data_IF_853154061399
#
_entry.id   IF_853154061399
#
_cell.length_a   1.000
_cell.length_b   1.000
_cell.length_c   1.000
_cell.angle_alpha   90.00
_cell.angle_beta   90.00
_cell.angle_gamma   90.00
#
_symmetry.space_group_name_H-M   'P 1'
#
loop_
_entity.id
_entity.type
_entity.pdbx_description
1 polymer ?
#
# COMPACT_ATOMS: atom_id res chain seq x y z
N UNK A 1 -19.40 -40.69 -5.01
CA UNK A 1 -19.70 -40.60 -3.67
C UNK A 1 -18.88 -40.56 -2.74
N UNK A 2 -18.59 -39.10 -2.41
CA UNK A 2 -17.10 -38.47 -1.55
C UNK A 2 -17.99 -38.63 0.06
N UNK A 3 -17.71 -39.51 0.68
CA UNK A 3 -17.96 -39.62 2.29
C UNK A 3 -17.76 -38.40 3.21
N UNK A 4 -18.80 -37.05 3.64
CA UNK A 4 -18.03 -35.98 4.05
C UNK A 4 -17.74 -37.00 6.06
N UNK A 5 -16.81 -37.21 6.10
CA UNK A 5 -16.15 -37.56 7.49
C UNK A 5 -17.07 -36.24 8.61
N UNK A 6 -17.33 -37.14 9.69
CA UNK A 6 -18.28 -36.01 10.58
C UNK A 6 -17.00 -35.33 11.66
N UNK A 7 -17.16 -34.40 11.64
CA UNK A 7 -16.48 -32.64 11.92
C UNK A 7 -16.22 -33.15 13.56
N UNK A 8 -15.25 -33.26 14.28
CA UNK A 8 -15.16 -33.97 15.60
C UNK A 8 -15.61 -32.77 16.11
N UNK A 9 -16.29 -32.55 17.13
CA UNK A 9 -16.67 -31.17 17.35
C UNK A 9 -15.42 -31.40 18.90
N UNK A 10 -14.81 -30.27 19.29
CA UNK A 10 -13.90 -30.03 20.53
C UNK A 10 -14.67 -30.39 21.76
N UNK A 11 -13.66 -31.29 22.59
CA UNK A 11 -13.36 -31.29 23.88
C UNK A 11 -13.94 -30.18 24.74
N UNK A 12 -14.62 -30.18 25.89
CA UNK A 12 -14.67 -28.95 27.05
C UNK A 12 -13.37 -28.40 27.42
N UNK A 13 -12.22 -29.28 27.70
CA UNK A 13 -10.69 -28.88 27.91
C UNK A 13 -10.30 -28.00 26.86
N UNK A 14 -10.54 -28.07 25.46
CA UNK A 14 -10.12 -27.53 24.15
C UNK A 14 -10.35 -26.05 24.29
N UNK A 15 -11.67 -25.97 24.54
CA UNK A 15 -12.68 -24.80 24.70
C UNK A 15 -11.88 -23.99 25.79
N UNK A 16 -11.50 -24.00 27.16
CA UNK A 16 -10.69 -23.69 27.92
C UNK A 16 -9.04 -23.03 27.69
N UNK A 17 -8.20 -24.29 27.07
CA UNK A 17 -7.14 -23.42 25.99
C UNK A 17 -7.03 -22.47 25.49
N UNK A 18 -8.03 -22.82 24.56
CA UNK A 18 -8.34 -21.60 23.45
C UNK A 18 -8.40 -20.56 24.00
N UNK A 19 -9.33 -20.26 24.96
CA UNK A 19 -9.64 -19.18 25.59
C UNK A 19 -8.96 -18.34 26.35
N UNK A 20 -7.78 -19.55 26.85
CA UNK A 20 -6.49 -19.01 27.59
C UNK A 20 -5.20 -18.36 27.05
N UNK A 21 -5.42 -19.07 25.75
CA UNK A 21 -4.59 -18.61 24.95
C UNK A 21 -4.77 -17.08 24.17
N UNK A 22 -6.17 -17.02 24.15
CA UNK A 22 -6.69 -15.93 23.71
C UNK A 22 -6.54 -14.84 24.53
N UNK A 23 -6.96 -14.82 25.65
CA UNK A 23 -7.08 -14.35 27.25
C UNK A 23 -5.58 -13.68 27.53
N UNK A 24 -4.11 -14.67 27.46
CA UNK A 24 -3.14 -14.34 27.36
C UNK A 24 -2.38 -13.54 26.62
N UNK A 25 -3.09 -13.45 25.11
CA UNK A 25 -2.35 -12.73 23.88
C UNK A 25 -3.36 -10.76 24.24
N UNK A 26 -4.82 -11.06 24.66
CA UNK A 26 -5.07 -9.72 24.97
C UNK A 26 -4.90 -8.81 26.16
N UNK A 27 -4.07 -10.07 27.28
CA UNK A 27 -3.53 -9.34 28.44
C UNK A 27 -1.94 -8.82 28.04
N UNK A 28 -1.25 -9.58 27.45
CA UNK A 28 -0.05 -9.22 26.64
C UNK A 28 -0.35 -7.80 25.59
N UNK A 29 -0.86 -7.92 24.94
CA UNK A 29 -1.14 -6.38 24.06
C UNK A 29 -2.08 -5.66 25.11
N UNK A 30 -2.69 -5.40 25.49
CA UNK A 30 -3.38 -4.39 26.66
C UNK A 30 -2.29 -3.90 27.51
N UNK A 31 -1.39 -4.44 27.71
CA UNK A 31 -0.27 -4.48 28.64
C UNK A 31 0.98 -3.37 27.81
N UNK A 32 1.20 -3.54 26.83
CA UNK A 32 1.79 -2.70 25.69
C UNK A 32 1.73 -1.91 25.09
N UNK A 33 0.37 -1.10 25.74
CA UNK A 33 -1.07 -0.05 25.01
C UNK A 33 0.10 1.34 25.09
N UNK A 34 -0.10 1.84 23.70
CA UNK A 34 0.70 3.22 24.20
C UNK A 34 -0.05 3.93 24.46
N UNK A 35 0.07 5.20 25.07
CA UNK A 35 -0.84 5.80 25.50
C UNK A 35 -1.20 6.78 24.64
N UNK A 36 -2.68 7.82 24.56
CA UNK A 36 -3.33 8.67 23.84
C UNK A 36 -2.08 9.94 23.85
N UNK A 37 -1.57 10.67 24.09
CA UNK A 37 0.16 11.00 23.75
C UNK A 37 1.00 10.98 23.15
N UNK A 38 1.13 9.41 23.33
CA UNK A 38 2.67 9.18 22.02
C UNK A 38 1.75 8.44 20.70
N UNK A 39 0.50 8.69 20.77
CA UNK A 39 -0.50 8.47 19.45
C UNK A 39 -0.63 9.34 18.91
N UNK A 40 -0.74 11.05 19.40
CA UNK A 40 -0.87 11.91 18.94
C UNK A 40 0.15 12.50 18.69
N UNK A 41 1.62 12.32 19.12
CA UNK A 41 2.93 12.85 18.69
C UNK A 41 3.28 11.99 17.32
N UNK A 42 2.99 10.66 17.61
CA UNK A 42 2.60 9.94 16.09
C UNK A 42 1.74 10.01 14.95
N UNK A 43 0.73 10.91 15.18
CA UNK A 43 0.15 11.70 14.39
C UNK A 43 -1.08 10.13 13.66
N UNK A 44 -1.37 9.16 14.38
CA UNK A 44 -2.15 8.46 14.65
C UNK A 44 -3.36 8.48 15.24
N UNK A 45 -3.24 9.42 16.69
CA UNK A 45 -4.83 9.93 17.13
C UNK A 45 -4.34 11.66 16.55
N UNK A 46 -5.34 11.92 15.80
CA UNK A 46 -6.24 13.58 16.15
C UNK A 46 -5.77 14.30 17.20
N UNK A 47 -5.74 15.36 17.77
CA UNK A 47 -6.86 16.49 18.40
C UNK A 47 -8.02 16.91 17.81
N UNK A 48 -8.82 16.47 18.65
CA UNK A 48 -10.43 16.26 17.91
C UNK A 48 -10.78 17.87 17.81
N UNK A 49 -10.41 18.37 16.74
CA UNK A 49 -10.92 20.13 15.94
C UNK A 49 -10.91 20.07 15.05
N UNK A 50 -11.73 19.77 13.89
CA UNK A 50 -11.21 19.41 12.76
C UNK A 50 -11.60 21.12 12.02
N UNK A 51 -11.93 21.89 13.39
CA UNK A 51 -11.99 23.56 12.98
C UNK A 51 -10.79 24.68 13.24
N UNK A 52 -9.90 23.73 13.71
CA UNK A 52 -8.42 23.96 13.87
C UNK A 52 -7.69 23.71 12.90
N UNK A 53 -8.14 22.24 12.44
CA UNK A 53 -6.81 21.95 11.75
C UNK A 53 -7.40 22.69 10.03
N UNK A 54 -8.74 22.88 10.03
CA UNK A 54 -9.32 23.73 8.66
C UNK A 54 -8.70 25.14 8.46
N UNK A 55 -8.76 25.59 9.96
CA UNK A 55 -8.11 27.01 10.04
C UNK A 55 -6.51 27.16 9.73
N UNK A 56 -5.92 26.20 10.10
CA UNK A 56 -4.29 25.86 9.82
C UNK A 56 -4.13 26.29 8.25
N UNK A 57 -5.10 24.83 7.55
CA UNK A 57 -4.89 25.09 6.35
C UNK A 57 -5.23 26.17 5.82
N UNK A 58 -6.02 26.55 6.07
CA UNK A 58 -6.18 28.38 5.54
C UNK A 58 -5.88 29.17 5.74
N UNK A 59 -4.62 28.93 6.81
CA UNK A 59 -3.41 29.96 7.12
C UNK A 59 -2.37 29.47 6.11
N UNK A 60 -1.76 28.87 6.11
CA UNK A 60 -1.00 27.75 5.17
C UNK A 60 -1.47 28.34 3.79
N UNK A 61 -2.31 27.85 3.68
CA UNK A 61 -2.74 28.31 1.99
C UNK A 61 -2.51 30.07 1.75
N UNK A 62 -3.20 30.67 2.44
CA UNK A 62 -2.60 32.36 2.71
C UNK A 62 -1.45 32.63 1.97
N UNK A 63 -0.20 32.07 3.22
CA UNK A 63 1.14 31.86 3.57
C UNK A 63 1.81 31.83 1.94
N UNK A 64 1.27 30.66 1.36
CA UNK A 64 1.54 29.72 0.58
C UNK A 64 1.69 30.64 -1.34
N UNK A 65 0.35 31.33 -1.24
CA UNK A 65 -0.13 32.30 -2.23
C UNK A 65 0.36 33.46 -2.08
N UNK A 66 0.74 34.58 -0.93
CA UNK A 66 1.53 35.51 -0.68
C UNK A 66 2.96 35.22 -1.42
N UNK A 67 3.92 34.37 -0.88
CA UNK A 67 5.17 33.83 -1.51
C UNK A 67 5.09 33.42 -3.10
N UNK A 68 4.12 32.81 -3.30
CA UNK A 68 4.02 32.90 -4.87
C UNK A 68 3.63 33.74 -5.77
N UNK A 69 3.16 34.99 -5.01
CA UNK A 69 2.84 36.33 -5.32
C UNK A 69 3.86 37.28 -5.46
N UNK A 70 4.32 36.82 -4.28
CA UNK A 70 6.39 37.82 -3.88
C UNK A 70 6.99 37.15 -5.08
N UNK A 71 7.27 35.72 -5.03
CA UNK A 71 7.81 35.02 -6.49
C UNK A 71 7.51 35.74 -7.80
N UNK A 72 6.27 35.79 -8.25
CA UNK A 72 5.81 36.04 -9.42
C UNK A 72 5.91 37.70 -10.08
N UNK A 73 6.31 38.47 -8.76
CA UNK A 73 6.91 40.24 -8.85
C UNK A 73 8.10 40.25 -9.36
N UNK A 74 8.99 39.06 -8.39
CA UNK A 74 10.50 38.89 -8.35
C UNK A 74 11.09 38.39 -10.33
N UNK A 75 10.26 39.21 -11.14
CA UNK A 75 10.53 38.29 -12.44
C UNK A 75 11.35 39.22 -12.89
N UNK A 76 12.41 40.38 -12.10
CA UNK A 76 12.79 41.30 -13.11
C UNK A 76 14.12 41.99 -12.01
N UNK A 77 14.58 40.64 -11.52
CA UNK A 77 15.99 40.71 -10.85
C UNK A 77 16.84 39.83 -11.31
N UNK A 78 17.83 39.89 -12.12
CA UNK A 78 18.96 39.00 -12.10
C UNK A 78 19.39 38.41 -11.01
N UNK A 79 19.49 37.38 -11.12
CA UNK A 79 20.13 36.52 -9.89
C UNK A 79 21.08 37.46 -9.32
N UNK A 80 21.62 37.46 -8.47
CA UNK A 80 22.99 37.83 -7.58
C UNK A 80 23.60 36.41 -7.74
N UNK A 81 24.71 36.67 -8.58
CA UNK A 81 25.75 35.42 -9.48
C UNK A 81 26.55 35.07 -8.13
N UNK A 82 25.93 34.64 -7.30
CA UNK A 82 26.89 34.01 -6.19
C UNK A 82 26.57 32.83 -4.97
N UNK A 83 24.79 32.77 -5.03
CA UNK A 83 24.07 31.82 -3.98
C UNK A 83 23.68 30.66 -4.01
N UNK A 84 23.90 30.33 -5.47
CA UNK A 84 23.30 28.89 -5.78
C UNK A 84 23.94 27.80 -6.60
N UNK A 85 25.05 27.12 -6.05
CA UNK A 85 25.34 26.12 -6.75
C UNK A 85 24.31 25.47 -6.91
N UNK A 86 23.27 25.01 -7.92
CA UNK A 86 22.42 24.30 -8.27
C UNK A 86 23.49 23.12 -8.87
N UNK A 87 23.85 22.08 -8.38
CA UNK A 87 24.45 21.25 -9.34
C UNK A 87 23.85 20.97 -10.53
N UNK A 88 24.21 21.84 -11.63
CA UNK A 88 23.89 21.05 -12.95
C UNK A 88 24.26 19.39 -13.53
N UNK A 89 23.44 18.62 -13.87
CA UNK A 89 24.48 17.79 -14.10
C UNK A 89 24.91 17.60 -15.47
N UNK A 90 26.00 18.21 -15.77
CA UNK A 90 26.67 18.03 -16.70
C UNK A 90 26.37 16.69 -17.55
N UNK A 91 25.98 16.98 -19.21
CA UNK A 91 25.62 15.85 -20.01
C UNK A 91 26.36 14.93 -19.82
N UNK A 92 26.04 14.24 -19.14
CA UNK A 92 27.00 12.67 -19.35
C UNK A 92 26.99 12.77 -20.82
N UNK A 93 28.66 12.34 -20.79
CA UNK A 93 29.53 11.61 -22.04
C UNK A 93 28.50 10.21 -22.00
N UNK A 94 27.76 10.15 -22.99
CA UNK A 94 27.40 8.44 -23.50
C UNK A 94 28.75 7.97 -24.27
N UNK A 95 29.21 7.43 -23.53
CA UNK A 95 30.27 6.24 -24.32
C UNK A 95 30.79 5.18 -22.67
N UNK A 96 30.09 4.09 -23.12
CA UNK A 96 30.42 2.17 -22.20
C UNK A 96 30.98 2.65 -21.67
N UNK A 97 31.26 3.36 -19.68
CA UNK A 97 31.88 2.72 -19.05
C UNK A 97 31.17 2.34 -17.59
N UNK A 98 31.28 1.54 -17.15
CA UNK A 98 30.59 0.85 -15.94
C UNK A 98 30.30 2.18 -15.12
N UNK A 99 29.07 2.17 -14.19
CA UNK A 99 29.05 3.27 -13.12
C UNK A 99 30.32 3.29 -12.11
N UNK A 100 31.08 3.92 -11.75
CA UNK A 100 32.20 4.05 -11.05
C UNK A 100 31.84 3.26 -9.54
N UNK A 101 33.06 2.14 -9.50
CA UNK A 101 32.72 1.45 -8.07
C UNK A 101 33.06 2.86 -7.31
N UNK A 102 31.73 1.84 -6.04
CA UNK A 102 31.47 3.31 -4.76
C UNK A 102 33.11 3.51 -4.35
N UNK A 103 32.95 4.84 -3.76
CA UNK A 103 34.25 5.46 -3.40
C UNK A 103 34.81 4.62 -2.18
N UNK A 104 36.36 3.91 -1.85
CA UNK A 104 36.62 3.54 -0.99
C UNK A 104 36.35 3.99 0.30
N UNK A 105 35.66 5.47 0.59
CA UNK A 105 35.37 6.15 1.75
C UNK A 105 34.31 5.06 2.33
N UNK A 106 33.23 4.53 1.50
CA UNK A 106 31.76 3.62 1.47
C UNK A 106 31.87 2.75 2.09
N UNK A 107 33.04 2.20 1.91
CA UNK A 107 33.51 0.65 2.33
C UNK A 107 34.42 0.61 4.18
N UNK A 108 34.93 1.66 4.09
CA UNK A 108 35.19 2.22 5.19
C UNK A 108 34.92 2.49 6.13
N UNK A 109 33.48 2.89 5.60
CA UNK A 109 32.55 2.95 7.07
C UNK A 109 31.81 2.10 7.33
N UNK A 110 32.07 0.98 6.66
CA UNK A 110 31.54 -0.10 6.79
C UNK A 110 30.90 -1.05 8.32
N UNK A 111 29.94 -0.41 9.09
CA UNK A 111 29.39 -1.20 10.56
C UNK A 111 29.63 -2.29 10.76
N UNK A 112 30.27 -2.97 11.92
CA UNK A 112 30.02 -4.13 11.86
C UNK A 112 28.92 -4.63 12.24
N UNK A 113 28.94 -6.65 12.18
CA UNK A 113 27.32 -7.52 12.52
C UNK A 113 27.33 -6.93 14.04
N UNK A 114 28.29 -7.01 15.31
CA UNK A 114 27.65 -6.52 16.24
C UNK A 114 27.06 -5.43 17.05
N UNK A 115 27.67 -3.98 16.24
CA UNK A 115 27.18 -2.97 16.06
C UNK A 115 25.91 -2.82 15.36
N UNK A 116 25.53 -3.28 14.88
CA UNK A 116 24.13 -3.25 14.34
C UNK A 116 23.10 -4.18 15.02
N UNK A 117 23.29 -5.03 15.31
CA UNK A 117 22.70 -6.44 16.49
C UNK A 117 22.61 -5.31 18.11
N UNK A 118 23.86 -4.49 18.51
CA UNK A 118 23.86 -3.20 19.43
C UNK A 118 22.59 -2.15 19.40
N UNK A 119 22.44 -1.37 17.88
CA UNK A 119 21.65 -0.74 17.42
C UNK A 119 20.43 -1.63 17.48
N UNK A 120 20.34 -2.95 17.58
CA UNK A 120 18.63 -3.06 17.59
C UNK A 120 18.36 -3.54 16.24
N UNK A 121 19.05 -3.08 15.25
CA UNK A 121 18.96 -2.79 13.65
C UNK A 121 18.54 -4.47 13.21
N UNK A 122 19.46 -5.01 13.18
CA UNK A 122 19.28 -6.33 13.43
C UNK A 122 18.60 -7.41 14.48
N UNK A 123 17.05 -7.55 14.44
CA UNK A 123 16.04 -8.25 15.12
C UNK A 123 16.94 -9.74 14.65
N UNK A 124 17.37 -10.48 16.04
CA UNK A 124 18.09 -11.80 15.89
C UNK A 124 17.69 -12.58 14.58
N UNK A 125 18.29 -12.86 13.51
CA UNK A 125 18.08 -13.72 12.51
C UNK A 125 18.76 -14.88 13.27
N UNK A 126 18.11 -16.35 13.23
CA UNK A 126 18.95 -17.26 13.37
C UNK A 126 19.78 -17.69 12.45
N UNK A 127 21.17 -17.70 12.71
CA UNK A 127 22.20 -18.48 11.45
C UNK A 127 21.69 -19.58 10.77
N UNK A 128 20.96 -20.57 11.66
CA UNK A 128 20.60 -21.97 11.24
C UNK A 128 19.07 -21.80 10.84
N UNK A 129 19.32 -22.67 9.46
CA UNK A 129 17.85 -22.35 8.89
C UNK A 129 17.78 -24.22 8.67
N UNK A 130 16.31 -24.94 9.08
CA UNK A 130 16.06 -26.13 9.04
C UNK A 130 15.70 -26.20 7.74
N UNK A 131 15.98 -27.14 6.63
CA UNK A 131 15.48 -27.38 5.72
C UNK A 131 15.36 -29.16 5.75
N UNK A 132 13.89 -29.36 5.34
CA UNK A 132 13.14 -30.11 4.95
C UNK A 132 12.74 -30.61 3.20
N UNK A 133 12.61 -31.52 2.88
CA UNK A 133 12.20 -32.32 1.68
C UNK A 133 10.90 -31.68 1.36
N UNK A 134 10.75 -30.59 -0.03
CA UNK A 134 9.36 -30.72 -0.14
C UNK A 134 8.30 -31.79 -0.92
N UNK A 135 7.32 -32.16 -0.67
CA UNK A 135 6.77 -33.73 -1.35
C UNK A 135 7.11 -32.84 -2.79
N UNK A 136 7.12 -34.13 -3.62
CA UNK A 136 7.49 -34.29 -5.41
C UNK A 136 6.23 -34.40 -5.78
N UNK A 137 5.24 -33.84 -6.59
CA UNK A 137 4.21 -34.17 -7.11
C UNK A 137 4.22 -32.87 -8.06
N UNK A 138 3.55 -33.17 -9.72
CA UNK A 138 3.26 -32.32 -10.11
C UNK A 138 2.34 -30.78 -9.52
N UNK A 139 2.54 -29.47 -9.78
CA UNK A 139 2.10 -28.76 -8.95
C UNK A 139 1.36 -27.83 -10.34
N UNK A 140 1.57 -28.32 -11.39
CA UNK A 140 1.20 -27.23 -12.59
C UNK A 140 -0.80 -27.29 -12.47
N UNK A 141 -0.88 -26.10 -12.91
CA UNK A 141 -2.57 -26.31 -13.22
C UNK A 141 -2.55 -25.07 -14.32
N UNK A 142 -3.96 -25.42 -15.10
CA UNK A 142 -4.01 -24.41 -15.67
C UNK A 142 -4.38 -23.23 -15.48
N UNK A 143 -3.99 -21.86 -16.23
CA UNK A 143 -4.14 -20.42 -15.99
C UNK A 143 -5.04 -19.91 -16.72
N UNK A 144 -6.78 -20.50 -16.51
CA UNK A 144 -7.73 -19.74 -17.99
C UNK A 144 -7.67 -18.54 -17.46
N UNK A 145 -7.09 -17.45 -16.83
CA UNK A 145 -7.34 -16.32 -16.81
C UNK A 145 -6.42 -15.60 -17.88
N UNK A 146 -5.54 -16.45 -18.30
CA UNK A 146 -3.93 -15.90 -19.31
C UNK A 146 -4.79 -16.00 -20.83
N UNK A 147 -5.96 -16.86 -20.91
CA UNK A 147 -6.66 -16.43 -22.09
C UNK A 147 -7.78 -15.49 -22.53
N UNK A 148 -7.82 -14.90 -21.36
CA UNK A 148 -8.92 -13.48 -21.23
C UNK A 148 -8.14 -12.16 -22.25
N UNK A 149 -7.52 -11.99 -23.16
CA UNK A 149 -7.25 -11.31 -24.17
C UNK A 149 -7.47 -11.42 -25.50
N UNK A 150 -6.93 -10.96 -26.32
CA UNK A 150 -8.28 -10.21 -27.48
C UNK A 150 -8.48 -11.12 -28.64
N UNK A 151 -7.55 -11.35 -29.13
CA UNK A 151 -6.94 -12.57 -30.22
C UNK A 151 -7.39 -13.74 -30.84
N UNK A 152 -8.06 -14.43 -29.51
CA UNK A 152 -8.58 -15.73 -30.23
C UNK A 152 -9.81 -16.06 -30.13
N UNK A 153 -11.47 -14.90 -30.08
CA UNK A 153 -12.56 -14.79 -30.63
C UNK A 153 -12.45 -13.72 -31.27
N UNK A 154 -13.62 -13.87 -32.22
CA UNK A 154 -13.89 -13.12 -33.81
C UNK A 154 -14.40 -11.39 -33.38
N UNK A 155 -13.87 -10.37 -34.06
CA UNK A 155 -13.69 -9.38 -34.03
C UNK A 155 -15.23 -8.61 -33.41
N UNK A 156 -16.13 -9.28 -33.57
CA UNK A 156 -17.27 -8.76 -33.09
C UNK A 156 -17.85 -9.08 -31.75
N UNK A 157 -17.32 -10.30 -30.99
CA UNK A 157 -18.10 -10.77 -29.72
C UNK A 157 -16.86 -10.44 -28.56
N UNK A 158 -15.73 -9.42 -28.77
CA UNK A 158 -14.76 -9.22 -27.25
C UNK A 158 -14.82 -8.37 -26.49
N UNK A 159 -15.45 -7.06 -26.91
CA UNK A 159 -15.93 -6.07 -25.78
C UNK A 159 -16.58 -6.47 -24.61
N UNK A 160 -17.60 -7.86 -24.95
CA UNK A 160 -18.30 -7.69 -24.38
C UNK A 160 -17.73 -8.75 -23.23
N UNK A 161 -16.99 -9.71 -22.99
CA UNK A 161 -16.59 -10.72 -21.71
C UNK A 161 -15.89 -9.98 -20.29
N UNK A 162 -15.09 -9.48 -21.15
CA UNK A 162 -14.33 -8.63 -19.64
C UNK A 162 -15.37 -7.59 -18.81
N UNK A 163 -16.02 -7.04 -20.10
CA UNK A 163 -17.08 -5.89 -19.24
C UNK A 163 -18.17 -6.87 -18.95
N UNK A 164 -18.71 -7.79 -18.99
CA UNK A 164 -19.55 -8.54 -18.32
C UNK A 164 -19.01 -9.29 -17.45
N UNK A 165 -17.80 -9.16 -16.86
CA UNK A 165 -17.26 -9.88 -15.60
C UNK A 165 -17.00 -8.53 -14.91
N UNK A 166 -16.92 -7.28 -15.25
CA UNK A 166 -16.63 -6.07 -14.78
C UNK A 166 -18.13 -5.84 -14.40
N UNK A 167 -19.08 -5.68 -14.95
CA UNK A 167 -20.56 -6.11 -14.58
C UNK A 167 -21.38 -6.75 -13.99
N UNK A 168 -21.27 -7.73 -13.34
CA UNK A 168 -21.66 -9.19 -12.82
C UNK A 168 -20.95 -8.53 -11.43
N UNK A 169 -19.75 -8.55 -11.24
CA UNK A 169 -19.16 -8.42 -10.38
C UNK A 169 -19.32 -6.48 -9.60
N UNK A 170 -19.49 -5.91 -10.17
CA UNK A 170 -20.16 -4.52 -9.39
C UNK A 170 -21.48 -4.44 -9.58
N UNK A 171 -22.58 -5.58 -9.96
CA UNK A 171 -24.09 -6.47 -9.51
C UNK A 171 -23.55 -6.68 -7.99
N UNK A 172 -23.10 -7.97 -8.32
CA UNK A 172 -22.73 -8.80 -7.17
C UNK A 172 -22.14 -7.95 -5.49
N UNK A 173 -21.48 -7.20 -5.81
CA UNK A 173 -20.81 -6.17 -4.64
C UNK A 173 -21.86 -5.06 -4.21
N UNK A 174 -22.56 -5.02 -5.12
CA UNK A 174 -23.97 -3.54 -5.31
C UNK A 174 -25.06 -4.27 -4.06
N UNK A 175 -25.45 -5.59 -4.45
CA UNK A 175 -26.91 -5.94 -4.25
C UNK A 175 -26.92 -6.84 -3.13
N UNK A 176 -25.81 -8.10 -3.56
CA UNK A 176 -25.50 -9.50 -3.16
C UNK A 176 -24.35 -9.32 -1.93
N UNK A 177 -23.53 -9.08 -2.01
CA UNK A 177 -22.02 -9.15 -1.06
C UNK A 177 -22.50 -8.12 0.05
N UNK A 178 -22.57 -8.99 1.36
CA UNK A 178 -22.91 -8.20 2.48
C UNK A 178 -21.53 -7.69 3.17
N UNK A 179 -21.84 -6.37 3.34
CA UNK A 179 -20.55 -5.61 3.76
C UNK A 179 -20.97 -4.65 4.74
N UNK A 180 -20.77 -4.61 5.98
CA UNK A 180 -20.80 -3.25 7.18
C UNK A 180 -20.76 -2.26 6.87
N UNK A 181 -21.60 -1.66 7.17
CA UNK A 181 -22.02 -0.29 6.39
C UNK A 181 -21.32 0.73 6.81
N UNK A 182 -20.29 0.96 8.16
CA UNK A 182 -19.02 1.50 8.14
C UNK A 182 -17.97 1.59 6.95
N UNK A 183 -17.55 -0.01 6.38
CA UNK A 183 -16.69 -0.26 5.92
C UNK A 183 -17.09 -0.13 4.15
N UNK A 184 -18.39 0.07 3.83
CA UNK A 184 -18.87 -0.05 2.67
C UNK A 184 -17.81 0.88 1.27
N UNK A 185 -17.08 1.48 1.39
CA UNK A 185 -16.69 2.96 1.02
C UNK A 185 -15.40 1.82 0.58
N UNK A 186 -14.79 0.69 1.11
CA UNK A 186 -13.98 -0.07 0.74
C UNK A 186 -13.90 -1.10 -0.41
N UNK A 187 -15.49 -0.84 -0.62
CA UNK A 187 -15.88 -2.36 -1.52
C UNK A 187 -15.37 -1.52 -2.98
N UNK A 188 -14.28 -2.20 -3.48
CA UNK A 188 -13.51 -2.08 -4.88
C UNK A 188 -14.13 -2.81 -5.61
N UNK A 189 -15.02 -1.20 -6.63
CA UNK A 189 -15.69 -1.48 -7.58
C UNK A 189 -14.53 -1.05 -9.23
N UNK A 190 -15.33 -1.73 -10.24
CA UNK A 190 -14.44 -1.85 -11.46
C UNK A 190 -15.12 -0.54 -11.85
N UNK A 191 -14.13 -0.03 -12.81
CA UNK A 191 -14.45 1.25 -13.76
C UNK A 191 -15.31 0.71 -14.92
N UNK A 192 -15.74 0.95 -15.81
CA UNK A 192 -16.48 1.41 -17.22
C UNK A 192 -15.12 1.64 -17.76
N UNK A 193 -14.69 1.32 -19.02
CA UNK A 193 -13.65 2.06 -19.88
C UNK A 193 -15.12 1.67 -21.09
N UNK A 194 -15.48 3.96 -21.15
CA UNK A 194 -15.79 3.82 -21.82
C UNK A 194 -14.56 3.92 -23.43
N UNK A 195 -14.35 3.04 -24.34
CA UNK A 195 -13.32 3.14 -25.26
C UNK A 195 -13.17 3.96 -26.52
N UNK A 196 -14.16 4.93 -26.25
CA UNK A 196 -14.45 6.03 -27.01
C UNK A 196 -14.16 7.61 -27.09
N UNK A 197 -14.29 7.26 -25.50
CA UNK A 197 -14.02 8.99 -24.79
C UNK A 197 -12.39 9.67 -24.28
N UNK A 198 -11.56 8.78 -24.15
CA UNK A 198 -10.56 8.81 -23.54
C UNK A 198 -10.73 9.58 -22.12
N UNK A 199 -11.62 9.64 -21.67
CA UNK A 199 -11.53 10.71 -20.16
C UNK A 199 -12.39 9.40 -18.98
N UNK A 200 -11.55 9.18 -18.06
CA UNK A 200 -11.87 8.37 -17.11
C UNK A 200 -13.50 8.92 -16.15
N UNK A 201 -14.97 8.36 -16.75
CA UNK A 201 -15.79 9.09 -15.70
C UNK A 201 -15.37 9.12 -14.48
N UNK A 202 -15.50 11.04 -13.96
CA UNK A 202 -15.32 11.00 -12.64
C UNK A 202 -16.28 9.92 -12.01
N UNK A 203 -16.13 9.64 -10.60
CA UNK A 203 -16.78 9.26 -9.76
C UNK A 203 -18.10 9.48 -9.21
N UNK A 204 -18.89 9.63 -10.36
CA UNK A 204 -20.41 9.43 -9.68
C UNK A 204 -21.16 8.83 -8.86
N UNK A 205 -20.79 9.15 -7.11
CA UNK A 205 -20.93 8.33 -6.64
C UNK A 205 -22.86 8.51 -6.81
N UNK A 206 -23.23 7.16 -6.94
CA UNK A 206 -24.49 6.92 -7.00
C UNK A 206 -24.55 6.44 -5.47
N UNK A 207 -24.62 7.81 -4.46
CA UNK A 207 -25.39 7.49 -3.21
C UNK A 207 -26.75 7.46 -3.40
N UNK A 208 -27.60 6.16 -4.10
CA UNK A 208 -28.55 6.02 -3.72
C UNK A 208 -29.00 5.69 -1.63
N UNK A 209 -30.03 6.57 -1.75
CA UNK A 209 -30.89 6.74 -0.68
C UNK A 209 -31.23 5.54 -0.30
#
# INVERSE_FOLDING_TARGET
MFLLGPWRSPTPEGYDMVQKIFLDFFRRRLSQRPTAEELEQRNILKPRNEQEEQEEKREIKRRLTRKDEDAHNLTHKQPLDSTVDIIVPLPYPCSLSIPYPPTPTRLSQRPTVEELRERKILIRFSDYVEVADAQDYDRRADKPWTRLTAADKHADQLPLFQAAIRKELNEFKSTEMEVHELSRHLTRLQSFIDLNSGIPLERSAVFKT
#
